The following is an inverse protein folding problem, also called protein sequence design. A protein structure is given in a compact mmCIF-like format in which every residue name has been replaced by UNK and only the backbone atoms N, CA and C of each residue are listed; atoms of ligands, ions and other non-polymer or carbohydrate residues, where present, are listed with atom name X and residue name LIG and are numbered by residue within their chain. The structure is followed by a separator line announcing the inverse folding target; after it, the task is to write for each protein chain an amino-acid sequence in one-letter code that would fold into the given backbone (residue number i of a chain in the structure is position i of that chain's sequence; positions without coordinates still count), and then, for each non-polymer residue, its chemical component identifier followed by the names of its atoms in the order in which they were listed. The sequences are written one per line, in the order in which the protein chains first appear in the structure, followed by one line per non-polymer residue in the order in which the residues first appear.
data_IF_632485133854
#
_entry.id   IF_632485133854
#
_cell.length_a   1.000
_cell.length_b   1.000
_cell.length_c   1.000
_cell.angle_alpha   90.00
_cell.angle_beta   90.00
_cell.angle_gamma   90.00
#
_symmetry.space_group_name_H-M   'P 1'
#
loop_
_entity.id
_entity.type
_entity.pdbx_description
1 polymer ?
#
# COMPACT_ATOMS: atom_id res chain seq x y z
N UNK A 1 67.83 28.69 -0.47
CA UNK A 1 66.87 29.98 -1.31
C UNK A 1 66.82 29.01 -2.86
N UNK A 2 66.10 29.08 -3.15
CA UNK A 2 65.51 28.30 -4.78
C UNK A 2 64.07 27.93 -4.48
N UNK A 3 63.09 29.28 -5.13
CA UNK A 3 61.78 28.86 -5.64
C UNK A 3 62.07 27.36 -6.44
N UNK A 4 60.72 27.13 -7.24
CA UNK A 4 59.58 27.43 -7.20
C UNK A 4 58.53 25.98 -7.33
N UNK A 5 57.01 25.81 -6.99
CA UNK A 5 55.40 25.83 -7.59
C UNK A 5 55.75 24.91 -8.74
N UNK A 6 55.10 23.33 -8.45
CA UNK A 6 53.17 23.95 -8.40
C UNK A 6 52.54 22.36 -7.58
N UNK A 7 51.87 22.64 -6.74
CA UNK A 7 50.28 22.19 -7.41
C UNK A 7 49.85 20.49 -6.70
N UNK A 8 48.55 21.15 -6.11
CA UNK A 8 47.59 19.93 -5.57
C UNK A 8 48.68 18.40 -5.38
N UNK A 9 49.02 17.78 -4.09
CA UNK A 9 48.88 16.68 -3.42
C UNK A 9 47.73 16.41 -2.61
N UNK A 10 46.38 15.76 -3.73
CA UNK A 10 45.22 15.53 -3.01
C UNK A 10 45.79 14.23 -3.27
N UNK A 11 45.62 12.79 -2.42
CA UNK A 11 45.66 11.50 -2.20
C UNK A 11 43.98 11.04 -2.86
N UNK A 12 44.48 11.04 -4.07
CA UNK A 12 42.65 10.52 -5.03
C UNK A 12 42.90 8.81 -3.87
N UNK A 13 42.93 8.38 -2.77
CA UNK A 13 42.22 7.04 -2.29
C UNK A 13 41.34 6.46 -3.76
N UNK A 14 42.17 5.66 -4.83
CA UNK A 14 41.24 5.20 -5.31
C UNK A 14 40.73 3.76 -4.53
N UNK A 15 39.91 3.38 -3.73
CA UNK A 15 39.35 2.51 -3.32
C UNK A 15 38.53 0.99 -3.98
N UNK A 16 39.41 0.47 -4.26
CA UNK A 16 39.49 -0.99 -4.87
C UNK A 16 38.12 -1.05 -4.76
N UNK A 17 37.36 -1.09 -5.86
CA UNK A 17 36.06 -1.96 -5.54
C UNK A 17 35.66 -3.13 -5.36
N UNK A 18 36.20 -3.33 -4.34
CA UNK A 18 35.46 -4.60 -3.02
C UNK A 18 33.71 -4.28 -3.85
N UNK A 19 33.66 -5.88 -4.21
CA UNK A 19 32.21 -6.39 -4.87
C UNK A 19 31.53 -6.03 -3.73
N UNK A 20 30.29 -5.21 -3.86
CA UNK A 20 29.34 -4.68 -2.69
C UNK A 20 28.46 -6.02 -2.15
N UNK A 21 28.83 -6.34 -0.44
CA UNK A 21 28.04 -7.21 -0.68
C UNK A 21 26.99 -7.70 -1.31
N UNK A 22 26.63 -9.13 -1.38
CA UNK A 22 25.26 -9.38 -2.44
C UNK A 22 23.86 -8.61 -1.56
N UNK A 23 23.43 -8.08 -2.48
CA UNK A 23 21.91 -7.41 -1.90
C UNK A 23 20.71 -8.15 -0.71
N UNK A 24 20.29 -8.24 0.18
CA UNK A 24 18.98 -9.20 0.69
C UNK A 24 17.78 -9.46 -0.73
N UNK A 25 18.08 -8.67 -1.70
CA UNK A 25 16.99 -8.77 -2.89
C UNK A 25 17.72 -9.68 -3.61
N UNK A 26 19.35 -10.18 -3.31
CA UNK A 26 19.66 -11.50 -4.47
C UNK A 26 19.16 -12.56 -4.06
N UNK A 27 18.15 -12.83 -3.67
CA UNK A 27 17.90 -14.43 -3.43
C UNK A 27 17.11 -14.66 -4.67
N UNK A 28 16.88 -16.07 -5.36
CA UNK A 28 16.44 -16.55 -6.39
C UNK A 28 15.20 -16.60 -5.66
N UNK A 29 14.05 -15.80 -6.65
CA UNK A 29 12.46 -15.94 -6.81
C UNK A 29 12.01 -16.75 -7.36
N UNK A 30 11.53 -18.07 -6.93
CA UNK A 30 10.50 -18.38 -7.89
C UNK A 30 9.99 -17.98 -8.93
N UNK A 31 9.23 -18.44 -10.11
CA UNK A 31 8.67 -17.99 -10.67
C UNK A 31 7.90 -17.38 -10.56
N UNK A 32 7.05 -16.23 -11.33
CA UNK A 32 5.51 -15.40 -10.70
C UNK A 32 4.41 -16.82 -10.92
N UNK A 33 4.48 -17.60 -11.74
CA UNK A 33 3.65 -18.30 -12.34
C UNK A 33 3.64 -19.54 -11.64
N UNK A 34 4.25 -20.22 -10.96
CA UNK A 34 4.37 -21.02 -9.67
C UNK A 34 4.44 -20.44 -8.67
N UNK A 35 4.49 -19.64 -7.90
CA UNK A 35 4.35 -18.43 -6.91
C UNK A 35 2.96 -18.53 -7.34
N UNK A 36 2.20 -18.30 -8.18
CA UNK A 36 0.71 -17.81 -8.56
C UNK A 36 -0.26 -19.01 -8.22
N UNK A 37 0.46 -20.38 -8.47
CA UNK A 37 0.31 -21.48 -8.75
C UNK A 37 -0.63 -21.99 -7.00
N UNK A 38 0.82 -21.75 -6.37
CA UNK A 38 0.97 -21.89 -4.94
C UNK A 38 -0.10 -21.09 -4.19
N UNK A 39 0.04 -19.54 -4.60
CA UNK A 39 -1.06 -19.05 -4.31
C UNK A 39 -2.50 -19.30 -4.11
N UNK A 40 -2.78 -19.94 -5.20
CA UNK A 40 -3.84 -20.04 -5.38
C UNK A 40 -4.50 -21.69 -4.91
N UNK A 41 -3.67 -22.28 -4.94
CA UNK A 41 -3.80 -23.53 -4.15
C UNK A 41 -4.26 -23.28 -2.65
N UNK A 42 -3.58 -22.44 -2.31
CA UNK A 42 -4.03 -21.55 -0.94
C UNK A 42 -5.52 -20.75 -0.97
N UNK A 43 -5.62 -20.60 -1.82
CA UNK A 43 -6.74 -19.39 -1.75
C UNK A 43 -7.97 -20.38 -2.38
N UNK A 44 -8.81 -19.95 -1.44
CA UNK A 44 -10.49 -20.67 -2.35
C UNK A 44 -11.06 -19.59 -3.32
N UNK A 45 -11.28 -20.10 -4.62
CA UNK A 45 -11.60 -18.99 -5.64
C UNK A 45 -12.75 -18.13 -5.47
N UNK A 46 -13.15 -16.61 -5.63
CA UNK A 46 -14.10 -16.15 -5.00
C UNK A 46 -15.98 -16.65 -5.81
N UNK A 47 -16.59 -16.71 -5.26
CA UNK A 47 -18.05 -17.37 -5.74
C UNK A 47 -18.52 -15.96 -5.63
N UNK A 48 -18.00 -14.83 -5.72
CA UNK A 48 -18.30 -13.41 -5.53
C UNK A 48 -18.67 -13.27 -7.08
N UNK A 49 -20.23 -12.26 -7.19
CA UNK A 49 -19.98 -11.83 -8.49
C UNK A 49 -19.05 -10.67 -8.61
N UNK A 50 -18.77 -10.40 -9.77
CA UNK A 50 -17.74 -9.80 -10.90
C UNK A 50 -17.85 -8.01 -10.44
N UNK A 51 -16.88 -7.77 -9.60
CA UNK A 51 -16.94 -6.36 -9.35
C UNK A 51 -17.74 -5.62 -10.21
N UNK A 52 -18.45 -4.52 -10.12
CA UNK A 52 -19.32 -3.41 -11.10
C UNK A 52 -18.61 -2.95 -11.81
N UNK A 53 -18.63 -2.92 -12.95
CA UNK A 53 -17.70 -2.49 -14.33
C UNK A 53 -17.68 -1.22 -13.43
N UNK A 54 -15.96 -0.36 -13.91
CA UNK A 54 -15.81 0.62 -13.66
C UNK A 54 -16.82 2.10 -14.00
N UNK A 55 -17.47 2.92 -13.54
CA UNK A 55 -18.19 4.04 -13.78
C UNK A 55 -17.14 5.06 -14.38
N UNK A 56 -17.15 5.47 -15.89
CA UNK A 56 -16.58 6.54 -16.39
C UNK A 56 -17.35 7.75 -16.78
N UNK A 57 -16.89 8.61 -16.19
CA UNK A 57 -17.48 9.62 -16.32
C UNK A 57 -16.54 11.13 -16.32
N UNK A 58 -17.37 12.37 -17.17
CA UNK A 58 -15.98 13.38 -17.25
C UNK A 58 -16.45 14.33 -16.55
N UNK A 59 -17.04 14.05 -15.21
CA UNK A 59 -16.95 15.20 -14.25
C UNK A 59 -16.27 15.46 -13.14
N UNK A 60 -15.38 16.10 -13.16
CA UNK A 60 -14.42 16.57 -11.90
C UNK A 60 -14.88 16.60 -10.45
N UNK A 61 -15.09 15.40 -10.28
CA UNK A 61 -15.75 15.13 -9.05
C UNK A 61 -14.68 14.95 -8.14
N UNK A 62 -14.55 15.73 -6.57
CA UNK A 62 -13.52 14.76 -5.95
C UNK A 62 -13.92 14.31 -4.91
N UNK A 63 -12.97 13.69 -4.73
CA UNK A 63 -13.26 12.30 -3.50
C UNK A 63 -13.80 12.14 -2.67
N UNK A 64 -14.75 12.24 -2.01
CA UNK A 64 -15.41 12.14 -0.51
C UNK A 64 -14.78 11.18 0.57
N UNK A 65 -14.05 10.82 0.21
CA UNK A 65 -13.02 10.17 1.01
C UNK A 65 -11.87 10.97 2.32
N UNK A 66 -11.45 10.41 3.44
CA UNK A 66 -11.10 10.83 4.53
C UNK A 66 -9.65 10.43 4.54
N UNK A 67 -8.63 10.71 5.23
CA UNK A 67 -7.79 9.86 6.12
C UNK A 67 -7.78 9.49 6.99
N UNK A 68 -6.94 8.62 7.61
CA UNK A 68 -6.91 9.00 9.23
C UNK A 68 -5.57 7.94 9.70
N UNK A 69 -4.21 8.80 9.91
CA UNK A 69 -3.31 7.92 10.75
C UNK A 69 -3.43 7.77 12.21
N UNK A 70 -3.67 6.40 12.82
CA UNK A 70 -3.80 6.01 14.19
C UNK A 70 -2.46 6.34 15.11
N UNK A 71 -1.24 6.28 14.19
CA UNK A 71 0.13 6.22 15.05
C UNK A 71 1.04 4.93 14.56
N UNK A 72 2.29 5.07 14.24
CA UNK A 72 3.14 4.43 13.49
C UNK A 72 3.86 2.70 14.12
N UNK A 73 2.77 2.28 15.28
CA UNK A 73 2.90 0.61 15.61
C UNK A 73 2.44 -0.03 14.76
N UNK A 74 3.42 -0.82 14.39
CA UNK A 74 3.24 -2.34 13.20
C UNK A 74 4.07 -3.39 13.63
N UNK A 75 3.16 -4.46 13.59
CA UNK A 75 3.68 -5.87 13.73
C UNK A 75 4.37 -6.22 12.20
N UNK A 76 5.40 -5.06 11.31
CA UNK A 76 6.08 -5.62 9.92
C UNK A 76 7.21 -4.34 10.24
N UNK A 77 7.94 -5.18 9.11
CA UNK A 77 9.37 -3.95 8.95
C UNK A 77 9.44 -3.98 7.35
N UNK A 78 8.72 -3.73 6.24
CA UNK A 78 8.77 -3.74 5.13
C UNK A 78 10.26 -3.10 4.62
N UNK A 79 10.39 -3.51 3.53
CA UNK A 79 11.78 -2.18 2.91
C UNK A 79 11.38 -1.31 2.14
N UNK A 80 10.20 -1.23 2.24
CA UNK A 80 9.53 -0.11 0.84
C UNK A 80 8.65 0.75 2.24
N UNK A 81 8.75 0.20 3.15
CA UNK A 81 8.10 1.13 4.63
C UNK A 81 8.91 2.73 4.77
N UNK A 82 8.43 3.67 4.74
CA UNK A 82 9.03 5.34 4.63
C UNK A 82 8.64 5.77 6.16
N UNK A 83 8.09 4.91 7.21
CA UNK A 83 7.79 5.02 8.64
C UNK A 83 8.59 4.42 9.24
N UNK A 84 9.95 3.43 8.50
CA UNK A 84 10.12 2.44 9.66
C UNK A 84 11.02 2.78 10.62
N UNK A 85 11.71 3.77 10.68
CA UNK A 85 12.69 4.39 12.13
C UNK A 85 11.74 5.02 12.67
N UNK A 86 10.25 5.33 12.72
CA UNK A 86 9.26 5.80 13.88
C UNK A 86 8.50 4.40 14.03
N UNK A 87 8.90 3.49 13.30
CA UNK A 87 8.25 1.71 13.68
C UNK A 87 8.94 1.07 14.88
N UNK A 88 10.42 1.48 14.16
CA UNK A 88 11.68 0.83 15.38
C UNK A 88 11.57 1.93 16.28
N UNK A 89 11.81 3.24 16.60
CA UNK A 89 11.36 3.75 17.73
C UNK A 89 10.44 3.88 18.51
N UNK A 90 10.45 2.98 19.50
CA UNK A 90 9.13 3.06 20.28
C UNK A 90 9.01 4.37 21.48
N UNK A 91 9.75 4.98 21.65
CA UNK A 91 9.80 6.76 22.16
C UNK A 91 9.45 7.82 21.42
N UNK A 92 9.38 7.45 19.60
CA UNK A 92 8.99 8.26 18.91
C UNK A 92 7.62 9.02 19.31
N UNK A 93 7.24 9.71 18.77
CA UNK A 93 5.92 10.64 19.27
C UNK A 93 5.03 10.01 18.34
N UNK A 94 5.36 9.65 17.26
CA UNK A 94 4.13 9.22 16.46
C UNK A 94 3.76 7.95 16.40
N UNK A 95 4.74 7.08 16.75
CA UNK A 95 5.06 5.55 17.26
C UNK A 95 3.54 4.72 18.00
N UNK A 96 3.07 5.11 19.48
CA UNK A 96 2.21 4.71 19.68
C UNK A 96 1.27 5.28 18.58
N UNK A 97 -0.32 4.44 18.99
CA UNK A 97 -1.77 4.87 18.65
C UNK A 97 -2.02 5.91 19.72
N UNK A 98 -2.95 6.66 18.82
CA UNK A 98 -3.86 8.04 19.61
C UNK A 98 -4.84 7.47 20.44
N UNK A 99 -5.41 7.85 21.18
CA UNK A 99 -6.59 7.47 22.07
C UNK A 99 -7.88 7.73 21.13
N UNK A 100 -9.04 7.08 21.25
CA UNK A 100 -9.99 6.87 20.50
C UNK A 100 -10.50 8.06 20.54
N UNK A 101 -10.71 8.84 21.49
CA UNK A 101 -11.51 10.25 21.58
C UNK A 101 -10.68 11.11 20.71
N UNK A 102 -9.22 11.00 20.59
CA UNK A 102 -8.55 11.65 19.17
C UNK A 102 -9.71 11.48 18.02
N UNK A 103 -9.33 9.84 17.55
CA UNK A 103 -9.71 9.33 16.60
C UNK A 103 -11.05 9.77 15.97
N UNK A 104 -11.73 9.70 17.34
CA UNK A 104 -13.27 10.15 17.24
C UNK A 104 -13.37 11.57 16.88
N UNK A 105 -12.76 12.75 17.21
CA UNK A 105 -12.62 13.79 16.90
C UNK A 105 -12.44 14.05 15.99
N UNK A 106 -11.52 13.56 15.01
CA UNK A 106 -10.92 13.14 13.87
C UNK A 106 -12.05 13.09 12.69
N UNK A 107 -13.10 12.26 12.88
CA UNK A 107 -13.66 11.60 12.41
C UNK A 107 -14.85 12.27 11.84
N UNK A 108 -15.50 13.18 12.99
CA UNK A 108 -16.10 14.25 13.07
C UNK A 108 -15.67 15.38 11.65
N UNK A 109 -14.51 15.76 12.59
CA UNK A 109 -14.02 16.70 11.42
C UNK A 109 -13.77 16.98 9.87
N UNK A 110 -13.46 15.36 9.65
CA UNK A 110 -13.72 15.44 8.07
C UNK A 110 -15.26 15.07 8.17
N UNK A 111 -15.99 14.68 8.35
CA UNK A 111 -17.55 14.46 8.22
C UNK A 111 -17.93 16.13 8.34
N UNK A 112 -17.80 16.79 9.06
CA UNK A 112 -18.21 18.04 9.63
C UNK A 112 -18.07 19.05 8.41
N UNK A 113 -16.86 19.25 8.80
CA UNK A 113 -15.84 20.75 7.77
C UNK A 113 -15.54 20.27 6.11
N UNK A 114 -15.13 19.22 6.00
CA UNK A 114 -14.87 18.42 4.84
C UNK A 114 -15.85 17.48 4.18
N UNK A 115 -17.70 16.99 4.81
CA UNK A 115 -18.20 16.62 3.44
C UNK A 115 -17.68 14.99 3.42
N UNK A 116 -16.53 14.31 4.26
CA UNK A 116 -17.01 12.94 3.73
C UNK A 116 -17.59 12.09 4.20
N UNK A 117 -17.82 10.84 3.02
CA UNK A 117 -18.55 9.99 3.93
C UNK A 117 -17.58 8.66 3.51
N UNK A 118 -16.60 8.69 3.56
CA UNK A 118 -15.76 7.53 3.21
C UNK A 118 -14.58 8.04 3.77
N UNK A 119 -13.80 6.83 4.57
CA UNK A 119 -12.60 6.75 5.76
C UNK A 119 -11.17 6.00 5.07
N UNK A 120 -9.77 6.36 4.88
CA UNK A 120 -9.07 5.15 4.85
C UNK A 120 -8.19 4.91 6.62
N UNK A 121 -8.47 4.21 7.21
CA UNK A 121 -8.20 4.57 8.39
C UNK A 121 -6.61 3.43 7.92
N UNK A 122 -5.04 3.94 8.26
CA UNK A 122 -4.04 3.39 8.43
C UNK A 122 -2.97 4.08 9.57
N UNK A 123 -1.74 4.08 9.42
CA UNK A 123 -1.01 4.02 10.05
C UNK A 123 0.75 3.23 9.99
N UNK A 124 0.71 2.41 10.91
CA UNK A 124 1.35 1.24 10.87
C UNK A 124 0.72 0.25 10.82
N UNK A 125 -0.03 -0.51 11.57
CA UNK A 125 -1.38 -1.52 11.01
C UNK A 125 -2.42 -1.37 11.97
N UNK A 126 -3.21 -0.93 11.50
CA UNK A 126 -4.43 -0.57 11.92
C UNK A 126 -5.47 -1.79 12.88
N UNK A 127 -5.17 -2.98 12.14
CA UNK A 127 -5.65 -4.36 13.02
C UNK A 127 -5.17 -4.68 14.32
N UNK A 128 -4.37 -4.46 14.92
CA UNK A 128 -3.88 -4.37 16.00
C UNK A 128 -4.04 -3.38 16.81
N UNK A 129 -4.84 -2.38 16.60
CA UNK A 129 -4.65 -1.18 17.92
C UNK A 129 -6.48 -1.77 18.49
N UNK A 130 -6.12 -2.01 19.75
CA UNK A 130 -7.27 -2.38 21.28
C UNK A 130 -8.49 -2.08 20.80
N UNK A 131 -8.59 -0.19 20.36
CA UNK A 131 -9.72 0.09 19.72
C UNK A 131 -10.65 0.46 18.11
N UNK A 132 -9.97 -0.32 17.89
CA UNK A 132 -10.48 0.32 16.33
C UNK A 132 -11.59 -0.49 16.12
N UNK A 133 -12.49 -1.91 16.90
CA UNK A 133 -13.56 -2.16 16.49
C UNK A 133 -14.76 -1.26 16.78
N UNK A 134 -14.29 0.02 18.26
CA UNK A 134 -14.94 0.72 18.60
C UNK A 134 -15.08 2.08 17.59
N UNK A 135 -13.94 2.39 17.13
CA UNK A 135 -13.22 3.44 15.65
C UNK A 135 -14.66 3.21 14.83
N UNK A 136 -14.65 2.11 14.41
CA UNK A 136 -15.04 1.44 12.79
C UNK A 136 -16.75 1.62 13.38
N UNK A 137 -16.89 1.33 14.60
CA UNK A 137 -18.73 1.51 14.89
C UNK A 137 -19.16 2.30 15.13
N UNK A 138 -18.21 3.87 15.49
CA UNK A 138 -18.23 5.16 15.24
C UNK A 138 -18.62 5.81 14.12
N UNK A 139 -17.48 5.33 12.99
CA UNK A 139 -17.36 5.72 11.78
C UNK A 139 -18.93 5.48 11.36
N UNK A 140 -19.46 4.67 11.12
CA UNK A 140 -20.46 4.20 10.49
C UNK A 140 -21.66 4.34 11.66
N UNK A 141 -22.02 5.18 12.79
CA UNK A 141 -22.51 5.81 13.46
C UNK A 141 -22.67 7.21 12.93
N UNK A 142 -21.56 7.56 12.00
CA UNK A 142 -21.72 9.25 11.55
C UNK A 142 -21.86 9.85 10.26
N UNK A 143 -21.96 8.17 9.49
CA UNK A 143 -22.32 8.27 8.50
C UNK A 143 -20.80 7.79 7.15
N UNK A 144 -19.71 7.62 7.96
CA UNK A 144 -18.70 7.40 7.31
C UNK A 144 -18.86 5.81 7.02
N UNK A 145 -18.07 5.55 6.00
CA UNK A 145 -17.64 4.19 5.25
C UNK A 145 -16.24 3.80 5.35
N UNK A 146 -16.05 3.03 6.75
CA UNK A 146 -14.77 2.83 7.01
C UNK A 146 -13.67 1.72 6.29
N UNK A 147 -12.63 1.76 5.59
CA UNK A 147 -11.85 0.98 4.80
C UNK A 147 -10.39 1.37 6.10
N UNK A 148 -10.01 0.02 6.08
CA UNK A 148 -8.85 -0.03 6.98
C UNK A 148 -7.93 -0.34 5.63
N UNK A 149 -6.75 -0.13 5.68
CA UNK A 149 -5.78 -0.47 4.69
C UNK A 149 -4.45 -1.22 5.99
N UNK A 150 -4.25 -2.17 5.52
CA UNK A 150 -3.68 -3.30 6.23
C UNK A 150 -2.73 -4.58 5.58
N UNK A 151 -1.99 -4.77 6.07
CA UNK A 151 -1.08 -5.80 5.89
C UNK A 151 -1.97 -7.27 5.90
N UNK A 152 -2.95 -7.40 6.57
CA UNK A 152 -4.33 -8.88 6.52
C UNK A 152 -3.53 -9.56 7.16
N UNK A 153 -2.15 -9.89 8.55
CA UNK A 153 -1.80 -10.72 9.30
C UNK A 153 -2.82 -10.70 10.11
N UNK A 154 -3.75 -10.10 10.75
CA UNK A 154 -4.14 -10.15 11.62
C UNK A 154 -5.87 -11.04 11.56
N UNK A 155 -6.47 -10.43 10.09
CA UNK A 155 -7.47 -11.40 9.26
C UNK A 155 -6.76 -13.07 9.15
N UNK A 156 -5.77 -13.56 9.17
CA UNK A 156 -6.01 -15.04 9.45
C UNK A 156 -6.72 -15.60 10.14
N UNK A 157 -7.24 -15.10 11.14
CA UNK A 157 -8.07 -15.57 12.35
C UNK A 157 -8.97 -15.42 11.66
N UNK A 158 -10.23 -16.21 11.25
CA UNK A 158 -11.48 -16.14 10.65
C UNK A 158 -12.90 -15.49 11.99
N UNK A 159 -12.20 -15.57 13.52
CA UNK A 159 -13.24 -14.77 13.95
C UNK A 159 -12.84 -13.59 14.34
N UNK A 160 -11.28 -12.97 13.79
CA UNK A 160 -11.27 -11.63 13.72
C UNK A 160 -11.78 -11.15 12.93
N UNK A 161 -11.47 -11.49 11.41
CA UNK A 161 -12.96 -10.96 10.44
C UNK A 161 -13.84 -11.15 10.76
N UNK A 162 -14.50 -11.71 11.14
CA UNK A 162 -16.06 -11.74 11.73
C UNK A 162 -16.16 -10.72 12.64
N UNK A 163 -15.02 -10.55 13.26
CA UNK A 163 -15.64 -9.35 14.54
C UNK A 163 -15.48 -8.00 13.60
N UNK A 164 -14.38 -7.96 12.41
CA UNK A 164 -14.37 -6.65 11.96
C UNK A 164 -15.62 -6.42 11.05
N UNK A 165 -16.43 -7.64 10.33
CA UNK A 165 -17.73 -7.67 9.73
C UNK A 165 -18.56 -7.00 10.40
N UNK A 166 -18.90 -7.31 11.80
CA UNK A 166 -20.00 -7.18 12.74
C UNK A 166 -19.44 -5.73 13.54
N UNK A 167 -18.26 -5.27 12.93
CA UNK A 167 -18.29 -3.67 13.71
C UNK A 167 -18.63 -3.17 12.16
N UNK A 168 -19.31 -2.99 11.30
CA UNK A 168 -19.30 -2.57 10.09
C UNK A 168 -18.27 -2.09 9.23
N UNK A 169 -17.05 -2.72 9.34
CA UNK A 169 -16.23 -2.59 8.34
C UNK A 169 -16.80 -2.22 6.31
N UNK A 170 -16.31 -1.60 5.83
CA UNK A 170 -16.93 -1.17 4.37
C UNK A 170 -16.18 -2.32 3.61
N UNK A 171 -14.75 -2.33 3.61
CA UNK A 171 -14.07 -2.88 2.55
C UNK A 171 -12.79 -2.51 3.15
N UNK A 172 -11.61 -3.85 3.04
CA UNK A 172 -10.29 -3.67 3.50
C UNK A 172 -9.33 -3.68 2.16
N UNK A 173 -8.61 -2.50 2.10
CA UNK A 173 -7.29 -2.30 1.26
C UNK A 173 -5.89 -2.98 1.52
N UNK A 174 -6.12 -4.20 1.43
CA UNK A 174 -4.80 -5.54 1.55
C UNK A 174 -3.86 -5.10 0.35
N UNK A 175 -2.66 -4.66 1.44
CA UNK A 175 -1.17 -4.78 0.73
C UNK A 175 -0.89 -6.07 0.36
N UNK A 176 -0.83 -6.29 -0.96
CA UNK A 176 0.05 -7.98 -2.09
C UNK A 176 1.20 -7.31 -2.22
N UNK A 177 2.57 -7.57 -1.68
CA UNK A 177 3.91 -6.83 -2.34
C UNK A 177 4.66 -7.69 -2.81
N UNK A 178 3.90 -8.52 -4.10
CA UNK A 178 4.01 -9.91 -4.58
C UNK A 178 3.68 -10.97 -3.75
N UNK A 179 4.01 -12.17 -4.46
CA UNK A 179 3.68 -13.70 -4.02
C UNK A 179 5.00 -14.49 -3.58
N UNK A 180 4.59 -15.56 -2.40
CA UNK A 180 5.47 -16.53 -1.93
C UNK A 180 6.26 -15.51 -1.15
N UNK A 181 7.88 -16.55 -1.37
CA UNK A 181 9.07 -15.69 -0.94
C UNK A 181 9.36 -13.85 -1.45
N UNK A 182 8.67 -13.55 -2.19
CA UNK A 182 9.13 -12.17 -2.74
C UNK A 182 8.16 -11.12 -1.93
N UNK A 183 7.13 -11.57 -1.79
CA UNK A 183 6.13 -11.05 -0.19
C UNK A 183 6.21 -10.63 0.74
N UNK A 184 7.21 -12.23 1.39
CA UNK A 184 8.28 -12.36 2.40
C UNK A 184 9.25 -11.37 2.66
N UNK A 185 10.00 -11.14 1.80
CA UNK A 185 11.18 -10.55 1.84
C UNK A 185 10.43 -8.87 1.56
N UNK A 186 9.63 -8.38 0.83
CA UNK A 186 8.99 -7.13 0.74
C UNK A 186 8.69 -6.66 2.01
N UNK A 187 8.27 -7.47 2.64
CA UNK A 187 7.49 -7.20 4.05
C UNK A 187 8.57 -7.32 5.36
N UNK A 188 9.48 -8.05 5.27
CA UNK A 188 10.14 -8.45 6.17
C UNK A 188 10.13 -9.68 7.24
N UNK A 189 9.38 -10.61 6.64
CA UNK A 189 8.33 -10.95 7.72
C UNK A 189 8.09 -12.82 6.74
N UNK A 190 9.14 -13.68 7.20
CA UNK A 190 9.03 -14.97 6.45
C UNK A 190 7.83 -15.77 7.11
N UNK A 191 6.96 -16.18 6.09
CA UNK A 191 5.14 -16.91 6.11
C UNK A 191 3.89 -15.66 5.99
N UNK A 192 4.73 -14.59 6.25
CA UNK A 192 3.51 -13.64 6.01
C UNK A 192 2.37 -13.70 4.59
N UNK A 193 3.41 -14.26 3.78
CA UNK A 193 2.41 -14.55 2.11
C UNK A 193 1.44 -15.62 2.64
N UNK A 194 1.82 -16.83 3.03
CA UNK A 194 0.62 -17.75 3.55
C UNK A 194 -0.02 -17.46 4.74
N UNK A 195 0.25 -16.66 5.42
CA UNK A 195 -1.34 -15.53 6.62
C UNK A 195 -2.00 -15.01 5.86
N UNK A 196 -1.61 -14.31 5.04
CA UNK A 196 -2.23 -13.14 3.52
C UNK A 196 -3.43 -13.85 3.21
N UNK A 197 -2.85 -15.47 2.39
CA UNK A 197 -3.74 -15.97 1.37
C UNK A 197 -4.75 -16.55 2.40
N UNK A 198 -4.34 -16.68 3.91
CA UNK A 198 -5.73 -17.35 4.86
C UNK A 198 -6.63 -16.43 4.63
N UNK A 199 -6.34 -15.00 5.59
CA UNK A 199 -6.86 -13.40 5.29
C UNK A 199 -7.63 -14.09 4.42
N UNK A 200 -7.28 -13.89 2.74
CA UNK A 200 -8.22 -13.71 1.99
C UNK A 200 -9.28 -14.92 1.60
N UNK A 201 -9.39 -16.10 2.13
CA UNK A 201 -10.14 -16.61 2.11
C UNK A 201 -10.72 -16.61 3.16
N UNK A 202 -10.82 -16.19 3.86
CA UNK A 202 -11.63 -15.33 5.45
C UNK A 202 -12.59 -14.35 5.17
N UNK A 203 -12.04 -13.43 4.04
CA UNK A 203 -12.74 -12.27 3.59
C UNK A 203 -13.73 -12.90 2.43
N UNK A 204 -13.35 -13.69 1.71
CA UNK A 204 -14.34 -13.80 0.60
C UNK A 204 -15.15 -14.89 1.30
N UNK A 205 -14.84 -15.87 2.61
CA UNK A 205 -16.04 -16.85 3.06
C UNK A 205 -16.80 -15.77 3.62
N UNK A 206 -16.48 -14.77 4.59
CA UNK A 206 -17.14 -13.76 5.05
C UNK A 206 -18.34 -13.12 4.18
N UNK A 207 -17.76 -12.88 2.62
CA UNK A 207 -18.27 -11.78 1.93
C UNK A 207 -18.41 -10.39 2.23
N UNK A 208 -16.60 -10.45 2.97
CA UNK A 208 -15.87 -8.82 2.76
C UNK A 208 -15.55 -8.51 2.02
N UNK A 209 -15.74 -7.18 1.44
CA UNK A 209 -15.28 -6.40 0.54
C UNK A 209 -13.49 -6.63 0.66
N UNK A 210 -13.22 -6.23 -0.21
CA UNK A 210 -11.10 -6.05 -0.33
C UNK A 210 -11.15 -5.51 -1.61
N UNK A 211 -9.59 -4.39 -1.54
CA UNK A 211 -9.31 -4.13 -2.80
C UNK A 211 -7.68 -4.25 -2.40
N UNK A 212 -6.73 -4.69 -3.58
CA UNK A 212 -5.44 -4.52 -3.59
C UNK A 212 -4.81 -3.31 -3.71
N UNK A 213 -3.71 -3.12 -3.00
CA UNK A 213 -2.33 -2.17 -3.38
C UNK A 213 -0.71 -2.84 -3.24
N UNK A 214 -0.52 -2.52 -3.88
CA UNK A 214 0.75 -2.86 -4.62
C UNK A 214 1.78 -1.86 -4.99
N UNK A 215 3.26 -2.03 -4.06
CA UNK A 215 3.88 -1.05 -3.85
C UNK A 215 4.79 -1.55 -5.01
N UNK A 216 4.95 -0.90 -6.01
CA UNK A 216 5.76 -0.83 -7.38
C UNK A 216 7.33 -1.25 -6.97
N UNK A 217 8.08 -1.85 -6.02
CA UNK A 217 9.03 -2.18 -5.26
C UNK A 217 9.89 -2.85 -6.45
N UNK A 218 11.05 -3.22 -6.57
CA UNK A 218 12.10 -4.15 -7.27
C UNK A 218 11.83 -5.42 -7.48
N UNK A 219 11.13 -5.83 -6.06
CA UNK A 219 10.80 -7.09 -5.82
C UNK A 219 9.33 -7.63 -6.41
N UNK A 220 8.44 -6.73 -6.43
CA UNK A 220 6.87 -6.57 -6.37
C UNK A 220 6.44 -6.40 -8.37
N UNK A 221 7.91 -5.61 -9.05
CA UNK A 221 7.27 -5.51 -10.94
C UNK A 221 7.57 -6.44 -11.65
N UNK A 222 8.79 -8.01 -10.95
CA UNK A 222 8.12 -9.03 -11.87
C UNK A 222 6.89 -9.91 -11.95
N UNK A 223 6.38 -9.52 -10.80
CA UNK A 223 4.81 -10.46 -10.08
C UNK A 223 3.77 -9.64 -10.51
N UNK A 224 3.85 -8.17 -11.00
CA UNK A 224 2.47 -7.38 -11.34
C UNK A 224 1.30 -8.27 -11.88
N UNK A 225 2.21 -9.03 -13.20
CA UNK A 225 0.39 -10.00 -13.74
C UNK A 225 0.36 -10.90 -12.75
N UNK A 226 0.93 -11.71 -11.79
CA UNK A 226 0.77 -12.48 -10.76
C UNK A 226 -0.10 -11.93 -10.00
N UNK A 227 0.02 -10.93 -9.21
CA UNK A 227 -0.62 -10.18 -8.67
C UNK A 227 -1.92 -9.83 -8.90
N UNK A 228 -2.18 -9.35 -9.97
CA UNK A 228 -3.30 -9.26 -11.08
C UNK A 228 -4.56 -10.27 -11.01
N UNK A 229 -3.56 -11.11 -11.77
CA UNK A 229 -4.20 -12.91 -11.85
C UNK A 229 -4.86 -12.92 -10.86
N UNK A 230 -4.32 -12.79 -9.44
CA UNK A 230 -4.44 -13.66 -8.07
C UNK A 230 -5.71 -12.36 -7.60
N UNK A 231 -5.94 -11.44 -8.09
CA UNK A 231 -6.56 -10.69 -7.92
C UNK A 231 -7.88 -11.04 -7.98
N UNK A 232 -7.97 -11.08 -9.76
CA UNK A 232 -9.54 -11.65 -10.42
C UNK A 232 -9.46 -12.88 -9.82
N UNK A 233 -8.60 -14.14 -9.71
CA UNK A 233 -9.34 -15.28 -8.86
C UNK A 233 -10.05 -15.18 -7.41
N UNK A 234 -9.27 -14.02 -6.51
CA UNK A 234 -9.71 -13.84 -5.28
C UNK A 234 -11.15 -12.95 -4.91
N UNK A 235 -11.37 -12.42 -6.11
CA UNK A 235 -12.62 -11.42 -6.67
C UNK A 235 -12.53 -9.99 -5.73
N UNK A 236 -11.18 -9.33 -5.87
CA UNK A 236 -10.88 -8.19 -5.61
C UNK A 236 -11.61 -6.83 -6.06
N UNK A 237 -12.00 -6.13 -5.93
CA UNK A 237 -12.99 -4.87 -6.05
C UNK A 237 -12.05 -4.13 -7.41
N UNK A 238 -10.94 -4.01 -7.00
CA UNK A 238 -9.52 -2.86 -7.29
C UNK A 238 -8.50 -3.51 -7.10
N UNK A 239 -7.46 -3.15 -7.83
CA UNK A 239 -6.29 -2.76 -7.73
C UNK A 239 -5.27 -1.86 -7.77
N UNK A 240 -4.46 -1.17 -6.86
CA UNK A 240 -3.70 0.26 -6.88
C UNK A 240 -2.43 -0.49 -7.32
N UNK A 241 -1.70 0.10 -8.14
CA UNK A 241 -0.64 0.12 -8.29
C UNK A 241 0.53 1.10 -7.54
N UNK A 242 1.56 1.27 -6.84
CA UNK A 242 1.79 2.53 -6.55
C UNK A 242 3.05 2.48 -6.54
N UNK A 243 3.75 4.28 -6.90
CA UNK A 243 4.75 4.25 -7.47
C UNK A 243 5.57 3.75 -5.57
N UNK A 244 6.78 3.70 -5.61
CA UNK A 244 7.61 3.27 -4.35
C UNK A 244 7.89 4.62 -3.69
N UNK A 245 7.36 5.23 -2.30
CA UNK A 245 7.41 6.48 -2.33
C UNK A 245 7.73 7.73 -2.47
N UNK A 246 8.01 8.76 -2.83
CA UNK A 246 9.08 9.54 -3.36
C UNK A 246 9.18 10.87 -2.39
N UNK A 247 8.85 10.46 -1.23
CA UNK A 247 8.86 11.18 -0.01
C UNK A 247 9.98 10.86 1.11
N UNK A 248 11.02 12.08 1.63
CA UNK A 248 12.42 12.29 2.22
C UNK A 248 12.14 11.45 3.26
N UNK A 249 11.22 11.17 3.75
CA UNK A 249 11.24 10.58 5.45
C UNK A 249 11.57 8.89 5.50
N UNK A 250 11.90 8.47 4.37
CA UNK A 250 12.82 7.36 4.99
C UNK A 250 13.74 7.33 4.73
N UNK A 251 14.18 6.74 6.39
CA UNK A 251 15.48 6.16 6.69
C UNK A 251 15.75 4.59 6.81
N UNK A 252 16.46 4.21 7.29
CA UNK A 252 17.01 2.88 7.78
C UNK A 252 16.43 1.76 6.70
N UNK A 253 16.10 0.65 6.90
CA UNK A 253 15.54 -0.06 5.86
C UNK A 253 14.64 -0.04 4.70
N UNK A 254 13.99 0.91 4.55
CA UNK A 254 13.60 1.74 4.18
C UNK A 254 14.03 2.90 3.30
N UNK A 255 14.92 3.08 3.35
CA UNK A 255 15.51 4.37 2.46
C UNK A 255 15.72 3.74 0.60
N UNK A 256 15.91 4.68 0.23
CA UNK A 256 15.40 4.58 -1.67
C UNK A 256 16.68 3.83 -1.84
N UNK A 257 17.01 3.16 -2.80
CA UNK A 257 18.16 2.82 -2.70
C UNK A 257 18.34 2.03 -4.40
N UNK A 258 19.14 1.79 -5.71
CA UNK A 258 19.18 1.06 -6.91
C UNK A 258 18.91 -0.82 -6.28
N UNK A 259 18.78 -0.77 -5.46
CA UNK A 259 18.73 -2.21 -4.73
C UNK A 259 16.75 -2.27 -5.09
N UNK A 260 16.14 -1.47 -3.82
CA UNK A 260 14.71 -1.35 -3.46
C UNK A 260 13.64 -0.80 -4.56
N UNK A 261 14.21 -0.03 -5.15
CA UNK A 261 13.65 1.00 -6.47
C UNK A 261 13.58 0.89 -7.36
N UNK A 262 12.90 0.68 -8.62
CA UNK A 262 12.68 0.18 -10.05
C UNK A 262 13.07 0.86 -10.71
N UNK A 263 13.75 1.44 -12.15
CA UNK A 263 13.87 2.33 -12.78
C UNK A 263 12.26 2.62 -13.67
N UNK A 264 11.63 3.67 -13.89
CA UNK A 264 10.31 3.68 -14.31
C UNK A 264 10.69 3.17 -16.00
N UNK A 265 11.93 2.70 -16.64
CA UNK A 265 11.51 1.96 -18.05
C UNK A 265 11.57 0.22 -17.85
N UNK A 266 11.73 -0.18 -16.36
CA UNK A 266 11.31 -1.82 -16.27
C UNK A 266 9.89 -1.47 -15.74
N UNK A 267 9.05 -0.81 -15.17
CA UNK A 267 7.65 -0.79 -15.02
C UNK A 267 6.58 -0.97 -16.60
N UNK A 268 6.69 -0.50 -17.18
CA UNK A 268 6.07 -1.00 -18.45
C UNK A 268 5.82 -2.19 -18.37
N UNK A 269 6.40 -3.12 -19.19
CA UNK A 269 6.33 -3.82 -19.42
C UNK A 269 4.86 -5.05 -18.66
N UNK A 270 6.01 -5.47 -17.17
CA UNK A 270 4.99 -6.34 -16.40
C UNK A 270 4.01 -5.03 -15.90
N UNK A 271 3.66 -3.84 -15.82
CA UNK A 271 2.30 -3.24 -15.63
C UNK A 271 1.09 -2.90 -16.56
N UNK A 272 1.93 -3.02 -18.06
CA UNK A 272 0.99 -2.79 -19.45
C UNK A 272 -0.27 -4.54 -19.27
N UNK A 273 0.85 -5.53 -18.66
CA UNK A 273 0.38 -7.16 -18.91
C UNK A 273 -0.44 -7.46 -17.52
N UNK A 274 -0.34 -6.87 -16.14
CA UNK A 274 -1.20 -6.34 -15.23
C UNK A 274 -2.53 -6.06 -15.71
N UNK A 275 -2.35 -4.25 -16.22
CA UNK A 275 -3.55 -3.38 -16.58
C UNK A 275 -4.50 -4.57 -17.32
N UNK A 276 -3.75 -5.19 -18.28
CA UNK A 276 -4.50 -6.00 -19.55
C UNK A 276 -5.30 -6.85 -18.87
N UNK A 277 -4.74 -7.50 -18.04
CA UNK A 277 -5.27 -9.03 -16.86
C UNK A 277 -6.62 -8.43 -16.24
N UNK A 278 -6.52 -7.28 -15.16
CA UNK A 278 -7.64 -6.54 -15.04
C UNK A 278 -8.85 -5.89 -16.05
N UNK A 279 -8.29 -5.22 -16.97
CA UNK A 279 -8.89 -4.97 -18.15
C UNK A 279 -10.43 -5.69 -18.41
N UNK A 280 -9.20 -7.51 -18.80
CA UNK A 280 -10.27 -8.03 -19.40
C UNK A 280 -11.02 -8.84 -18.69
N UNK A 281 -10.69 -8.53 -17.25
CA UNK A 281 -11.91 -9.26 -16.26
C UNK A 281 -12.56 -8.26 -15.77
N UNK A 282 -12.85 -7.09 -15.90
CA UNK A 282 -13.15 -5.65 -15.50
C UNK A 282 -13.49 -5.13 -14.71
N UNK A 283 -12.05 -5.75 -13.75
CA UNK A 283 -11.36 -4.94 -12.18
C UNK A 283 -10.22 -3.78 -12.83
N UNK A 284 -11.37 -2.79 -11.74
CA UNK A 284 -10.63 -1.02 -11.47
C UNK A 284 -9.28 -1.16 -11.54
N UNK A 285 -8.68 -0.99 -12.14
CA UNK A 285 -7.16 -0.77 -11.50
C UNK A 285 -6.58 1.28 -11.62
N UNK A 286 -5.69 1.10 -10.48
CA UNK A 286 -5.67 2.99 -10.55
C UNK A 286 -3.88 2.54 -10.76
N UNK A 287 -3.12 3.36 -11.55
CA UNK A 287 -1.32 3.46 -11.07
C UNK A 287 -1.18 4.60 -10.84
N UNK A 288 -0.74 4.87 -9.53
CA UNK A 288 -0.57 6.13 -8.66
C UNK A 288 0.78 6.80 -8.61
N UNK A 289 0.97 8.39 -8.74
CA UNK A 289 1.86 8.99 -8.26
C UNK A 289 2.97 8.80 -9.68
N UNK A 290 2.71 8.55 -10.49
CA UNK A 290 3.57 8.13 -11.74
C UNK A 290 3.10 8.69 -12.91
N UNK A 291 3.92 9.54 -13.85
CA UNK A 291 3.69 9.96 -15.62
C UNK A 291 2.32 9.30 -16.15
N UNK A 292 2.01 9.37 -17.12
CA UNK A 292 1.22 8.56 -17.96
C UNK A 292 2.23 7.25 -18.91
N UNK A 293 3.64 7.92 -19.13
CA UNK A 293 4.43 7.53 -19.83
C UNK A 293 5.08 6.20 -19.42
N UNK A 294 4.91 5.57 -18.42
CA UNK A 294 4.74 4.27 -17.70
C UNK A 294 3.92 3.28 -18.17
N UNK A 295 3.13 3.48 -18.70
CA UNK A 295 2.65 2.55 -19.30
C UNK A 295 2.06 2.64 -20.92
N UNK A 296 1.43 1.99 -21.63
CA UNK A 296 1.12 2.09 -22.89
C UNK A 296 -0.26 3.07 -23.05
N UNK A 297 -0.64 3.97 -24.37
CA UNK A 297 -1.98 4.88 -24.39
C UNK A 297 -3.06 3.74 -23.71
N UNK A 298 -3.59 3.26 -24.34
CA UNK A 298 -4.67 2.41 -23.91
C UNK A 298 -4.69 2.54 -22.56
N UNK A 299 -3.95 2.48 -21.85
CA UNK A 299 -4.12 2.68 -19.57
C UNK A 299 -3.73 3.23 -19.08
N UNK A 300 -3.95 4.72 -20.11
CA UNK A 300 -3.61 5.93 -20.11
C UNK A 300 -5.14 6.48 -18.60
N UNK A 301 -6.15 5.89 -18.80
CA UNK A 301 -7.53 5.74 -17.91
C UNK A 301 -7.44 5.48 -16.22
N UNK A 302 -6.15 4.11 -16.49
CA UNK A 302 -5.86 3.56 -15.14
C UNK A 302 -4.81 5.06 -14.40
N UNK A 303 -4.15 5.71 -14.91
CA UNK A 303 -3.14 6.71 -14.27
C UNK A 303 -4.19 7.62 -13.77
N UNK A 304 -3.50 8.18 -12.50
CA UNK A 304 -3.58 8.92 -11.55
C UNK A 304 -2.37 9.75 -11.13
N UNK A 305 -2.20 10.65 -11.46
CA UNK A 305 -1.21 11.68 -11.56
C UNK A 305 -1.32 12.39 -10.29
N UNK A 306 -0.56 13.53 -9.35
CA UNK A 306 -0.92 14.41 -8.64
C UNK A 306 -1.78 15.31 -8.83
N UNK A 307 -1.90 15.81 -9.62
CA UNK A 307 -3.17 16.90 -10.35
C UNK A 307 -4.37 16.06 -10.02
N UNK A 308 -4.71 14.60 -10.34
CA UNK A 308 -5.61 13.82 -11.02
C UNK A 308 -6.10 13.15 -9.13
N UNK A 309 -5.48 12.83 -8.11
CA UNK A 309 -5.43 12.19 -7.24
C UNK A 309 -6.53 12.58 -6.67
N UNK A 310 -7.10 13.88 -6.41
CA UNK A 310 -7.96 14.26 -5.82
C UNK A 310 -9.42 13.58 -6.74
N UNK A 311 -9.57 13.39 -7.56
CA UNK A 311 -10.56 12.74 -8.80
C UNK A 311 -10.65 11.51 -8.18
N UNK A 312 -9.79 10.51 -8.04
CA UNK A 312 -9.94 9.24 -7.43
C UNK A 312 -10.35 8.86 -6.57
N UNK A 313 -11.84 8.23 -7.14
CA UNK A 313 -12.99 7.71 -5.73
C UNK A 313 -12.14 6.95 -5.16
N UNK A 314 -11.14 6.03 -5.56
CA UNK A 314 -10.46 5.10 -4.26
C UNK A 314 -9.56 5.51 -3.69
N UNK A 315 -8.66 7.08 -3.55
CA UNK A 315 -8.03 7.82 -2.82
C UNK A 315 -8.88 8.95 -1.95
N UNK A 316 -8.16 8.96 -0.83
CA UNK A 316 -8.67 10.10 -0.56
C UNK A 316 -8.55 11.50 -0.78
N UNK A 317 -9.20 12.65 -0.09
CA UNK A 317 -9.15 14.12 -0.46
C UNK A 317 -7.99 14.43 -0.37
N UNK A 318 -7.17 15.64 -1.09
CA UNK A 318 -6.29 15.73 -0.36
C UNK A 318 -6.47 17.02 0.76
N UNK A 319 -7.84 18.05 0.73
CA UNK A 319 -7.84 18.58 1.77
C UNK A 319 -8.00 17.78 3.08
N UNK A 320 -7.79 16.20 3.39
CA UNK A 320 -8.18 15.81 4.64
C UNK A 320 -7.17 16.18 5.09
N UNK A 321 -6.16 16.41 4.74
CA UNK A 321 -4.57 16.37 5.12
C UNK A 321 -5.09 17.37 5.95
N UNK A 322 -5.07 18.75 5.62
CA UNK A 322 -5.91 19.82 6.03
C UNK A 322 -6.61 19.87 7.55
N UNK A 323 -6.13 20.67 7.80
CA UNK A 323 -6.84 20.69 9.49
C UNK A 323 -6.99 22.09 9.94
N UNK A 324 -8.55 22.39 9.83
CA UNK A 324 -8.63 23.50 10.37
C UNK A 324 -8.15 24.51 11.53
N UNK A 325 -7.39 25.34 11.26
CA UNK A 325 -6.30 25.48 11.75
C UNK A 325 -5.87 24.93 13.26
N UNK A 326 -5.68 23.85 12.65
CA UNK A 326 -4.85 22.73 13.91
C UNK A 326 -3.47 22.71 13.12
N UNK A 327 -2.54 21.98 13.82
CA UNK A 327 -1.20 21.15 13.22
C UNK A 327 -1.60 20.02 12.52
N UNK A 328 -0.79 19.80 11.54
CA UNK A 328 -1.01 18.56 11.15
C UNK A 328 -1.41 17.57 11.56
N UNK A 329 -1.78 16.39 11.18
CA UNK A 329 -2.54 15.22 11.97
C UNK A 329 -1.18 14.21 12.75
N UNK A 330 0.06 14.38 11.90
CA UNK A 330 1.40 13.78 12.19
C UNK A 330 2.07 14.64 12.37
N UNK A 331 1.70 15.86 13.53
CA UNK A 331 2.88 16.74 14.01
C UNK A 331 2.61 16.68 15.72
#
# INVERSE_FOLDING_TARGET
MKTSTDGNGSLVQLKRKGAQPPSQFDVEIEPPEVLLERALALAVPAARPAAAPPVHTRRREITRRGVLWLGQTCNLRCHFCYFLDRIEDKEHPEHPFMSLEKAKAICRTLVDFYGNTAIDIQGGEPTIWRDIHALIRYCVEIGLSPTLITNALVLDKRDKVQQFKDSGVADFLVSVQGLGKAHDLAVGSNGAHVRQMRALNHLIALDVPFRVNCVMSKLAVPQLPAVAKLSVEVGARAVNFLAFNPFADQRNAGTRTADNVPRYADLRGPLDEALDVLARAGIEANVRYLPHCVVSERHWPSVYDYQQLPYDPHEWDFASWTWTNKGPQRM
#
